data_IF_140852791997
#
_entry.id   IF_140852791997
#
_cell.length_a   1.000
_cell.length_b   1.000
_cell.length_c   1.000
_cell.angle_alpha   90.00
_cell.angle_beta   90.00
_cell.angle_gamma   90.00
#
_symmetry.space_group_name_H-M   'P 1'
#
loop_
_entity.id
_entity.type
_entity.pdbx_description
1 polymer ?
#
# COMPACT_ATOMS: atom_id res chain seq x y z
N UNK A 1 -71.58 -40.79 49.31
CA UNK A 1 -70.53 -40.34 49.53
C UNK A 1 -69.22 -40.83 48.48
N UNK A 2 -69.74 -41.31 47.05
CA UNK A 2 -69.74 -41.27 45.54
C UNK A 2 -69.78 -40.13 44.72
N UNK A 3 -70.60 -39.76 44.83
CA UNK A 3 -70.70 -38.61 43.44
C UNK A 3 -69.90 -37.27 43.45
N UNK A 4 -69.46 -36.54 44.81
CA UNK A 4 -68.87 -35.57 45.14
C UNK A 4 -67.43 -35.99 44.82
N UNK A 5 -67.27 -36.68 44.94
CA UNK A 5 -65.53 -36.91 44.53
C UNK A 5 -65.41 -37.37 43.28
N UNK A 6 -66.58 -37.95 42.39
CA UNK A 6 -65.92 -38.12 40.85
C UNK A 6 -66.52 -36.72 40.30
N UNK A 7 -66.96 -36.42 40.94
CA UNK A 7 -67.27 -34.20 40.23
C UNK A 7 -66.19 -33.59 40.39
N UNK A 8 -65.47 -33.55 41.50
CA UNK A 8 -64.01 -32.92 41.79
C UNK A 8 -62.61 -33.12 41.19
N UNK A 9 -63.00 -34.74 40.91
CA UNK A 9 -61.78 -35.33 39.62
C UNK A 9 -62.25 -35.07 38.37
N UNK A 10 -63.09 -35.00 37.48
CA UNK A 10 -63.31 -34.64 36.54
C UNK A 10 -62.94 -33.41 36.23
N UNK A 11 -63.26 -32.03 37.25
CA UNK A 11 -62.73 -31.19 37.05
C UNK A 11 -61.34 -30.79 37.46
N UNK A 12 -60.53 -31.47 38.38
CA UNK A 12 -59.11 -31.50 38.05
C UNK A 12 -58.69 -32.09 36.90
N UNK A 13 -59.51 -32.97 36.18
CA UNK A 13 -58.38 -33.48 34.94
C UNK A 13 -58.61 -32.90 33.89
N UNK A 14 -59.85 -32.10 33.99
CA UNK A 14 -60.12 -30.70 32.79
C UNK A 14 -58.93 -29.91 32.96
N UNK A 15 -58.90 -29.33 34.05
CA UNK A 15 -58.31 -28.14 34.37
C UNK A 15 -56.44 -28.44 33.92
N UNK A 16 -56.01 -29.40 34.46
CA UNK A 16 -54.62 -30.13 34.13
C UNK A 16 -54.71 -30.62 32.40
N UNK A 17 -56.23 -30.98 31.79
CA UNK A 17 -56.15 -30.56 30.15
C UNK A 17 -55.99 -29.65 29.68
N UNK A 18 -56.35 -28.64 30.71
CA UNK A 18 -56.46 -27.04 30.13
C UNK A 18 -55.02 -26.49 30.32
N UNK A 19 -54.43 -26.71 31.14
CA UNK A 19 -53.25 -26.70 31.43
C UNK A 19 -52.09 -27.03 30.43
N UNK A 20 -52.39 -28.17 30.12
CA UNK A 20 -51.73 -28.91 29.18
C UNK A 20 -51.76 -28.18 27.76
N UNK A 21 -52.69 -27.93 27.29
CA UNK A 21 -53.09 -27.40 26.09
C UNK A 21 -52.14 -26.28 25.96
N UNK A 22 -52.34 -25.15 27.15
CA UNK A 22 -51.69 -24.00 27.12
C UNK A 22 -50.08 -24.15 26.73
N UNK A 23 -49.84 -24.95 27.74
CA UNK A 23 -48.19 -25.18 27.43
C UNK A 23 -47.90 -26.08 26.19
N UNK A 24 -48.70 -26.80 25.20
CA UNK A 24 -48.60 -27.13 23.81
C UNK A 24 -48.01 -26.30 23.08
N UNK A 25 -49.51 -25.25 22.93
CA UNK A 25 -49.46 -23.93 22.73
C UNK A 25 -48.50 -23.15 22.54
N UNK A 26 -48.34 -23.09 23.33
CA UNK A 26 -47.33 -22.06 24.18
C UNK A 26 -45.63 -22.85 23.06
N UNK A 27 -45.19 -23.93 23.71
CA UNK A 27 -44.14 -24.37 22.97
C UNK A 27 -44.89 -24.95 20.95
N UNK A 28 -45.05 -24.95 20.69
CA UNK A 28 -45.57 -25.06 19.80
C UNK A 28 -45.30 -23.41 18.86
N UNK A 29 -45.74 -22.52 19.55
CA UNK A 29 -45.83 -21.20 18.98
C UNK A 29 -44.36 -20.62 19.08
N UNK A 30 -43.80 -21.09 20.26
CA UNK A 30 -42.18 -20.80 20.18
C UNK A 30 -41.75 -21.01 19.02
N UNK A 31 -41.64 -22.58 19.09
CA UNK A 31 -41.21 -22.84 18.24
C UNK A 31 -41.09 -22.86 16.47
N UNK A 32 -42.26 -22.88 16.15
CA UNK A 32 -42.74 -22.21 14.50
C UNK A 32 -42.36 -21.06 14.80
N UNK A 33 -42.15 -19.53 15.81
CA UNK A 33 -41.32 -18.23 15.77
C UNK A 33 -40.32 -18.49 15.88
N UNK A 34 -39.47 -19.29 16.35
CA UNK A 34 -38.28 -19.19 16.13
C UNK A 34 -38.05 -20.07 14.69
N UNK A 35 -38.66 -21.29 14.28
CA UNK A 35 -38.26 -21.81 13.09
C UNK A 35 -38.32 -20.56 11.58
N UNK A 36 -39.81 -20.14 11.64
CA UNK A 36 -39.87 -18.65 10.86
C UNK A 36 -38.77 -17.61 10.83
N UNK A 37 -38.57 -17.00 12.43
CA UNK A 37 -38.04 -16.64 12.48
C UNK A 37 -36.77 -16.61 11.97
N UNK A 38 -36.01 -17.87 12.00
CA UNK A 38 -34.41 -18.14 11.31
C UNK A 38 -34.62 -18.31 9.85
N UNK A 39 -36.10 -18.55 8.92
CA UNK A 39 -35.91 -19.14 7.81
C UNK A 39 -36.60 -17.85 7.47
N UNK A 40 -37.02 -16.89 7.83
CA UNK A 40 -37.23 -15.09 7.40
C UNK A 40 -36.01 -14.74 7.27
N UNK A 41 -34.73 -15.08 8.07
CA UNK A 41 -33.64 -13.73 8.39
C UNK A 41 -32.31 -14.64 7.60
N UNK A 42 -32.30 -15.78 7.02
CA UNK A 42 -31.89 -16.89 6.21
C UNK A 42 -32.36 -16.09 4.59
N UNK A 43 -33.62 -15.74 4.77
CA UNK A 43 -34.03 -14.75 3.53
C UNK A 43 -33.54 -13.58 3.12
N UNK A 44 -33.28 -13.16 4.18
CA UNK A 44 -32.98 -11.31 4.57
C UNK A 44 -33.75 -10.54 4.92
N UNK A 45 -34.93 -11.37 5.55
CA UNK A 45 -36.02 -10.55 6.42
C UNK A 45 -35.31 -10.32 7.85
N UNK A 46 -35.20 -9.58 8.00
CA UNK A 46 -34.59 -9.11 9.96
C UNK A 46 -35.43 -8.22 10.48
N UNK A 47 -35.55 -8.74 11.48
CA UNK A 47 -36.33 -7.86 13.15
C UNK A 47 -35.35 -6.97 12.95
N UNK A 48 -35.66 -5.87 13.23
CA UNK A 48 -34.97 -4.19 13.99
C UNK A 48 -33.96 -4.41 14.29
N UNK A 49 -33.89 -4.97 15.73
CA UNK A 49 -32.57 -5.67 16.70
C UNK A 49 -31.67 -5.96 15.69
N UNK A 50 -31.65 -6.65 14.75
CA UNK A 50 -30.39 -7.57 14.14
C UNK A 50 -29.76 -6.29 13.24
N UNK A 51 -28.20 -6.36 13.67
CA UNK A 51 -27.28 -5.35 12.63
C UNK A 51 -27.36 -5.82 11.18
N UNK A 52 -28.16 -4.13 10.67
CA UNK A 52 -28.36 -3.99 9.70
C UNK A 52 -27.52 -3.86 8.63
N UNK A 53 -26.17 -3.83 8.94
CA UNK A 53 -25.14 -4.03 8.12
C UNK A 53 -24.25 -5.34 7.90
N UNK A 54 -24.74 -6.20 8.68
CA UNK A 54 -24.43 -7.57 8.68
C UNK A 54 -25.58 -8.37 7.72
N UNK A 55 -26.47 -7.82 7.85
CA UNK A 55 -28.02 -8.56 7.23
C UNK A 55 -27.65 -7.99 5.37
N UNK A 56 -27.09 -6.36 5.16
CA UNK A 56 -26.68 -6.42 3.82
C UNK A 56 -25.27 -7.13 3.58
N UNK A 57 -24.24 -7.20 4.27
CA UNK A 57 -23.37 -8.06 4.06
C UNK A 57 -23.62 -9.79 3.30
N UNK A 58 -24.71 -9.94 3.78
CA UNK A 58 -25.19 -10.94 3.09
C UNK A 58 -26.21 -10.83 1.68
N UNK A 59 -26.34 -10.07 1.58
CA UNK A 59 -26.99 -9.90 0.53
C UNK A 59 -26.69 -10.34 -0.83
N UNK A 60 -27.09 -10.91 -2.09
CA UNK A 60 -26.56 -11.56 -2.70
C UNK A 60 -25.85 -13.04 -2.88
N UNK A 61 -25.43 -13.67 -1.59
CA UNK A 61 -24.72 -14.99 -0.91
C UNK A 61 -25.80 -15.88 -0.96
N UNK A 62 -26.25 -16.90 -2.32
CA UNK A 62 -27.23 -17.39 -2.66
C UNK A 62 -27.00 -18.52 -1.59
N UNK A 63 -25.82 -19.20 -1.42
CA UNK A 63 -25.67 -20.11 -0.58
C UNK A 63 -24.72 -19.34 0.80
N UNK A 64 -25.38 -19.39 2.09
CA UNK A 64 -24.44 -19.12 3.03
C UNK A 64 -23.75 -20.07 3.74
N UNK A 65 -24.40 -21.37 3.00
CA UNK A 65 -23.71 -22.57 4.08
C UNK A 65 -22.33 -23.19 3.37
N UNK A 66 -22.17 -22.64 2.10
CA UNK A 66 -20.84 -22.88 1.69
C UNK A 66 -19.44 -22.21 2.77
N UNK A 67 -19.62 -20.68 3.72
CA UNK A 67 -18.82 -20.61 4.86
C UNK A 67 -19.20 -21.46 5.75
N UNK A 68 -19.71 -22.26 6.22
CA UNK A 68 -20.05 -23.25 7.71
C UNK A 68 -18.85 -23.49 7.80
N UNK A 69 -18.65 -24.00 6.80
CA UNK A 69 -16.98 -24.63 7.06
C UNK A 69 -15.94 -24.34 8.07
N UNK A 70 -15.73 -22.78 7.85
CA UNK A 70 -15.00 -21.77 8.50
C UNK A 70 -15.26 -21.65 9.63
N UNK A 71 -16.47 -21.88 10.73
CA UNK A 71 -17.26 -21.77 11.92
C UNK A 71 -16.67 -23.49 12.44
N UNK A 72 -17.53 -24.61 11.45
CA UNK A 72 -16.31 -25.78 11.98
C UNK A 72 -15.07 -25.90 12.45
N UNK A 73 -14.22 -25.25 11.63
CA UNK A 73 -12.63 -25.33 11.47
C UNK A 73 -12.72 -24.10 12.64
N UNK A 74 -12.96 -23.38 12.95
CA UNK A 74 -13.05 -22.70 14.42
C UNK A 74 -13.11 -23.05 15.46
N UNK A 75 -14.13 -24.07 15.54
CA UNK A 75 -14.71 -24.71 16.74
C UNK A 75 -14.08 -25.60 16.98
N UNK A 76 -13.31 -26.93 15.94
CA UNK A 76 -12.57 -28.14 15.87
C UNK A 76 -11.21 -27.46 16.58
N UNK A 77 -10.73 -26.22 16.11
CA UNK A 77 -9.80 -25.24 16.37
C UNK A 77 -9.19 -25.14 18.14
N UNK A 78 -10.61 -24.48 18.37
CA UNK A 78 -11.42 -24.39 20.05
C UNK A 78 -10.79 -25.53 20.85
N UNK A 79 -12.04 -26.50 20.21
CA UNK A 79 -11.42 -27.61 21.10
C UNK A 79 -10.21 -28.37 21.16
N UNK A 80 -9.25 -28.42 20.27
CA UNK A 80 -8.17 -29.59 20.54
C UNK A 80 -6.73 -28.92 19.79
N UNK A 81 -6.75 -27.61 19.56
CA UNK A 81 -5.48 -26.96 19.60
C UNK A 81 -4.76 -27.40 20.83
N UNK A 82 -3.61 -27.03 20.59
CA UNK A 82 -2.97 -27.03 22.06
C UNK A 82 -2.12 -26.20 22.25
N UNK A 83 -2.32 -25.26 22.62
CA UNK A 83 -1.93 -23.57 22.36
C UNK A 83 -3.01 -21.91 23.10
N UNK A 84 -2.69 -21.24 22.82
CA UNK A 84 -3.58 -20.29 22.68
C UNK A 84 -4.07 -19.58 21.47
N UNK A 85 -5.09 -19.52 21.55
CA UNK A 85 -5.84 -18.91 20.04
C UNK A 85 -6.29 -17.15 20.17
N UNK A 86 -5.99 -16.48 19.51
CA UNK A 86 -6.36 -15.30 19.05
C UNK A 86 -7.21 -15.17 17.95
N UNK A 87 -8.75 -15.18 18.75
CA UNK A 87 -9.72 -14.98 17.91
C UNK A 87 -9.20 -13.91 16.15
N UNK A 88 -8.53 -12.73 16.71
CA UNK A 88 -8.73 -11.37 15.88
C UNK A 88 -7.12 -12.31 14.58
N UNK A 89 -6.49 -12.32 15.01
CA UNK A 89 -5.75 -13.24 14.02
C UNK A 89 -6.01 -14.38 13.25
N UNK A 90 -7.04 -14.93 14.32
CA UNK A 90 -7.84 -16.15 13.14
C UNK A 90 -8.49 -15.43 12.28
N UNK A 91 -9.47 -14.71 12.63
CA UNK A 91 -10.35 -14.47 11.68
C UNK A 91 -9.68 -12.94 10.36
N UNK A 92 -8.55 -12.62 10.80
CA UNK A 92 -7.76 -11.53 9.79
C UNK A 92 -7.09 -12.61 8.60
N UNK A 93 -6.42 -14.23 9.26
CA UNK A 93 -6.15 -15.21 8.64
C UNK A 93 -6.63 -15.85 7.49
N UNK A 94 -8.08 -15.92 8.24
CA UNK A 94 -9.25 -16.30 7.25
C UNK A 94 -9.68 -15.21 5.40
N UNK A 95 -9.70 -14.27 6.27
CA UNK A 95 -9.84 -13.09 5.27
C UNK A 95 -8.56 -12.85 4.45
N UNK A 96 -7.67 -12.97 4.65
CA UNK A 96 -6.39 -12.84 4.11
C UNK A 96 -6.19 -14.17 3.19
N UNK A 97 -6.61 -14.72 3.68
CA UNK A 97 -6.71 -16.39 2.98
C UNK A 97 -7.78 -16.17 1.96
N UNK A 98 -8.49 -15.78 1.90
CA UNK A 98 -9.84 -15.40 1.01
C UNK A 98 -9.40 -14.45 -0.33
N UNK A 99 -8.42 -13.60 -0.09
CA UNK A 99 -7.81 -12.66 -1.17
C UNK A 99 -6.65 -13.38 -1.89
N UNK A 100 -5.92 -14.39 -0.91
CA UNK A 100 -4.42 -15.45 -1.70
C UNK A 100 -5.17 -16.03 -2.11
N UNK A 101 -6.50 -16.95 -1.80
CA UNK A 101 -7.22 -17.52 -3.20
C UNK A 101 -7.33 -17.31 -4.49
N UNK A 102 -6.87 -15.98 -4.98
CA UNK A 102 -7.11 -15.58 -6.28
C UNK A 102 -5.99 -15.51 -7.30
N UNK A 103 -4.97 -16.14 -6.38
CA UNK A 103 -3.42 -16.26 -7.20
C UNK A 103 -2.97 -14.92 -7.71
N UNK A 104 -3.52 -13.58 -7.23
CA UNK A 104 -3.36 -12.40 -7.44
C UNK A 104 -2.25 -11.96 -6.43
N UNK A 105 -0.95 -11.90 -6.29
CA UNK A 105 0.07 -11.17 -5.54
C UNK A 105 -0.37 -10.22 -4.90
N UNK A 106 -1.05 -8.96 -5.93
CA UNK A 106 -1.72 -7.41 -5.30
C UNK A 106 -3.22 -7.49 -4.96
N UNK A 107 -4.14 -8.33 -5.06
CA UNK A 107 -5.08 -8.31 -4.17
C UNK A 107 -5.20 -8.91 -3.07
N UNK A 108 -4.64 -8.18 -2.10
CA UNK A 108 -4.41 -8.23 -0.47
C UNK A 108 -5.57 -7.63 0.54
N UNK A 109 -5.77 -8.36 1.46
CA UNK A 109 -6.92 -7.30 2.76
C UNK A 109 -5.39 -7.14 3.68
N UNK A 110 -5.56 -5.51 4.02
CA UNK A 110 -4.71 -5.23 4.97
C UNK A 110 -5.33 -5.04 6.33
N UNK A 111 -4.39 -5.46 7.14
CA UNK A 111 -4.52 -4.92 8.12
C UNK A 111 -4.46 -3.43 8.74
N UNK A 112 -5.38 -2.55 10.01
CA UNK A 112 -4.90 -1.60 10.46
C UNK A 112 -3.32 -1.51 10.26
N UNK A 113 -2.49 -1.58 11.12
CA UNK A 113 -0.93 -1.55 10.52
C UNK A 113 -0.46 -1.62 9.60
N UNK A 114 -0.85 -2.86 8.47
CA UNK A 114 -0.72 -2.81 7.04
C UNK A 114 -1.16 -1.75 6.15
N UNK A 115 -1.87 -1.23 6.43
CA UNK A 115 -2.85 0.11 5.71
C UNK A 115 -1.95 1.53 6.08
N UNK A 116 -1.81 1.41 7.68
CA UNK A 116 -1.39 2.95 8.17
C UNK A 116 0.09 2.99 7.23
N UNK A 117 1.04 1.70 7.55
CA UNK A 117 2.39 1.89 6.85
C UNK A 117 2.34 1.66 5.05
N UNK A 118 1.16 1.59 4.39
CA UNK A 118 0.65 1.45 2.89
C UNK A 118 0.72 3.20 2.71
N UNK A 119 -0.39 3.74 3.28
CA UNK A 119 -0.37 5.41 2.92
C UNK A 119 0.24 5.99 3.58
N UNK A 120 1.37 5.82 4.52
CA UNK A 120 2.61 6.40 4.50
C UNK A 120 3.60 6.70 3.79
N UNK A 121 3.52 5.24 2.93
CA UNK A 121 4.55 5.28 1.77
C UNK A 121 4.07 5.64 0.45
N UNK A 122 2.77 5.98 0.43
CA UNK A 122 2.04 6.28 -0.73
C UNK A 122 1.91 7.82 -0.78
N UNK A 123 1.71 8.50 0.06
CA UNK A 123 1.46 9.84 0.94
C UNK A 123 2.96 10.73 -0.07
N UNK A 124 4.03 9.79 0.40
CA UNK A 124 5.45 10.09 0.19
C UNK A 124 5.60 11.10 1.53
N UNK A 125 5.24 10.81 2.48
CA UNK A 125 5.18 11.43 3.92
C UNK A 125 4.63 10.76 5.19
N UNK A 126 5.22 11.10 5.91
CA UNK A 126 5.16 10.79 7.54
C UNK A 126 5.27 11.42 8.80
N UNK A 127 4.49 11.19 9.55
CA UNK A 127 4.19 12.40 11.13
C UNK A 127 5.26 11.10 11.72
N UNK A 128 6.84 12.45 12.05
CA UNK A 128 7.37 12.10 12.86
C UNK A 128 8.69 12.83 13.11
N UNK A 129 10.05 12.61 13.48
CA UNK A 129 11.09 13.07 13.96
C UNK A 129 12.23 13.01 12.61
N UNK A 130 12.00 12.16 11.54
CA UNK A 130 12.83 12.09 10.61
C UNK A 130 13.90 11.56 10.35
N UNK A 131 14.02 10.79 11.51
CA UNK A 131 15.63 9.78 11.70
C UNK A 131 15.18 8.70 10.59
N UNK A 132 16.69 8.46 9.95
CA UNK A 132 16.58 6.88 9.60
C UNK A 132 17.63 6.14 10.67
N UNK A 133 16.88 5.08 10.89
CA UNK A 133 17.65 4.15 12.51
C UNK A 133 17.87 2.66 12.03
N UNK A 134 18.77 2.59 12.55
CA UNK A 134 18.93 1.12 12.14
C UNK A 134 19.79 0.28 13.74
N UNK A 135 19.96 -0.83 13.52
CA UNK A 135 20.27 -1.75 14.70
C UNK A 135 22.35 -1.87 14.17
N UNK A 136 22.90 -1.44 15.12
CA UNK A 136 24.22 -1.78 15.51
C UNK A 136 24.45 -2.26 16.53
N UNK A 137 25.59 -2.96 17.23
CA UNK A 137 25.52 -3.50 18.35
C UNK A 137 24.48 -3.55 19.25
N UNK A 138 23.84 -4.50 19.13
CA UNK A 138 22.14 -4.54 19.93
C UNK A 138 21.55 -3.24 20.21
N UNK A 139 21.55 -1.93 19.65
CA UNK A 139 21.46 -1.03 20.09
C UNK A 139 20.73 0.23 18.34
N UNK A 140 19.61 0.72 18.99
CA UNK A 140 19.25 1.41 18.03
C UNK A 140 20.42 2.89 17.91
N UNK A 141 20.58 2.80 16.61
CA UNK A 141 21.28 4.11 16.31
C UNK A 141 20.73 4.67 14.79
N UNK A 142 21.00 5.79 15.04
CA UNK A 142 21.04 6.72 13.89
C UNK A 142 22.07 6.88 12.78
N UNK A 143 21.47 6.00 11.96
CA UNK A 143 22.41 5.94 10.13
C UNK A 143 22.50 7.42 9.93
N UNK A 144 21.45 8.31 9.70
CA UNK A 144 21.44 9.50 9.14
C UNK A 144 19.84 10.05 9.62
N UNK A 145 19.83 11.22 10.11
CA UNK A 145 18.63 12.20 10.32
C UNK A 145 18.20 12.93 8.63
N UNK A 146 17.14 13.13 8.18
CA UNK A 146 16.43 13.44 7.03
C UNK A 146 16.74 14.58 6.79
N UNK A 147 17.23 15.59 5.93
CA UNK A 147 17.61 16.99 5.61
C UNK A 147 16.48 17.56 5.96
N UNK A 148 16.85 19.13 6.20
CA UNK A 148 15.60 20.33 7.13
C UNK A 148 14.73 18.79 8.35
N UNK A 149 14.56 17.92 8.55
CA UNK A 149 13.83 17.80 9.34
C UNK A 149 13.98 18.00 11.15
N UNK A 150 12.84 17.37 11.78
CA UNK A 150 13.34 18.01 13.13
C UNK A 150 14.43 17.56 13.77
N UNK A 151 14.56 15.77 13.61
CA UNK A 151 15.83 15.61 14.06
C UNK A 151 16.98 16.48 13.50
N UNK A 152 17.12 17.10 12.67
CA UNK A 152 18.49 17.19 11.70
C UNK A 152 18.67 18.92 12.40
N UNK A 153 17.36 19.38 12.58
CA UNK A 153 17.29 20.58 13.18
C UNK A 153 17.29 20.93 14.88
N UNK A 154 17.04 19.87 15.46
CA UNK A 154 17.37 19.46 16.98
C UNK A 154 18.91 18.64 17.43
N UNK A 155 20.14 19.05 16.33
CA UNK A 155 20.93 18.87 16.16
C UNK A 155 21.37 17.23 16.76
N UNK A 156 20.65 16.22 15.95
CA UNK A 156 20.95 14.57 16.50
C UNK A 156 21.86 14.35 14.93
N UNK A 157 22.97 13.35 15.40
CA UNK A 157 23.94 13.17 14.37
C UNK A 157 23.77 11.79 13.84
N UNK A 158 24.32 11.65 12.73
CA UNK A 158 24.41 10.06 12.54
C UNK A 158 25.72 9.35 13.54
N UNK A 159 25.56 8.27 13.83
CA UNK A 159 25.88 7.25 14.93
C UNK A 159 25.59 7.67 16.31
N UNK A 160 24.69 8.80 16.69
CA UNK A 160 23.86 8.63 17.80
C UNK A 160 23.22 7.77 18.44
N UNK A 161 23.45 6.94 19.69
CA UNK A 161 22.78 5.96 20.18
C UNK A 161 21.37 6.36 20.66
N UNK A 162 19.99 5.75 20.44
CA UNK A 162 18.57 6.32 20.98
C UNK A 162 19.27 5.22 22.54
N UNK A 163 18.87 5.56 23.44
CA UNK A 163 18.77 5.01 24.68
C UNK A 163 17.11 4.95 25.17
N UNK A 164 16.59 5.86 24.91
CA UNK A 164 14.78 5.88 25.59
C UNK A 164 14.19 7.12 24.17
N UNK A 165 12.92 6.26 24.46
CA UNK A 165 11.67 7.60 23.31
C UNK A 165 10.50 7.78 24.68
N UNK A 166 11.01 8.95 25.11
CA UNK A 166 9.87 9.48 25.94
C UNK A 166 10.79 8.69 27.47
N UNK A 167 9.74 7.79 27.97
CA UNK A 167 9.93 7.69 29.76
C UNK A 167 10.44 6.05 29.24
N UNK A 168 10.12 5.28 27.93
CA UNK A 168 10.57 3.78 27.71
C UNK A 168 12.01 3.73 27.01
N UNK A 169 12.53 2.68 27.83
CA UNK A 169 13.91 2.37 27.26
C UNK A 169 13.67 1.57 25.96
N UNK A 170 14.78 1.66 24.97
CA UNK A 170 14.54 0.71 23.76
C UNK A 170 15.97 0.43 23.70
N UNK A 171 15.72 -0.94 22.81
CA UNK A 171 16.98 -1.77 22.40
C UNK A 171 17.13 -2.50 21.05
N UNK A 172 18.03 -2.77 20.48
CA UNK A 172 18.24 -2.94 19.23
C UNK A 172 16.65 -4.50 18.61
N UNK A 173 16.41 -5.32 19.17
CA UNK A 173 15.64 -5.92 19.69
C UNK A 173 13.51 -5.08 19.64
N UNK A 174 14.02 -4.06 19.52
CA UNK A 174 12.91 -3.28 20.11
C UNK A 174 12.59 -1.92 19.03
N UNK A 175 13.34 -2.19 18.08
CA UNK A 175 12.91 -1.27 17.16
C UNK A 175 12.32 -0.69 16.08
N UNK A 176 11.30 -1.66 15.66
CA UNK A 176 9.77 -1.38 15.78
C UNK A 176 9.22 -0.77 16.61
N UNK A 177 8.97 -0.91 18.13
CA UNK A 177 8.74 0.03 19.04
C UNK A 177 9.08 1.31 19.33
N UNK A 178 10.38 1.43 19.12
CA UNK A 178 10.91 2.47 19.05
C UNK A 178 10.38 3.56 17.66
N UNK A 179 10.79 3.06 16.75
CA UNK A 179 10.02 3.95 15.12
C UNK A 179 8.48 4.21 15.93
N UNK A 180 7.51 3.06 16.01
CA UNK A 180 6.18 3.54 16.51
C UNK A 180 6.23 4.53 17.53
N UNK A 181 6.99 4.89 18.57
CA UNK A 181 6.83 5.47 19.74
C UNK A 181 7.60 6.46 19.22
N UNK A 182 8.18 6.98 18.01
CA UNK A 182 8.82 7.99 17.23
C UNK A 182 8.08 8.50 16.74
N UNK A 183 7.06 8.06 15.66
CA UNK A 183 6.28 8.42 15.09
C UNK A 183 4.48 9.03 16.32
N UNK A 184 3.97 9.43 15.26
CA UNK A 184 2.83 9.97 15.96
C UNK A 184 2.14 11.27 15.74
N UNK A 185 1.24 12.31 16.21
CA UNK A 185 0.39 13.42 15.33
C UNK A 185 1.61 14.54 15.55
N UNK A 186 1.07 15.03 14.52
CA UNK A 186 2.23 16.62 14.58
C UNK A 186 2.09 17.49 15.09
N UNK A 187 3.16 18.03 15.21
CA UNK A 187 3.46 19.32 16.49
C UNK A 187 3.34 17.90 18.27
N UNK A 188 3.02 17.10 18.67
CA UNK A 188 3.54 16.21 19.48
C UNK A 188 5.24 16.47 19.66
N UNK A 189 5.54 16.70 20.96
CA UNK A 189 6.81 16.48 21.51
C UNK A 189 7.21 14.89 21.75
N UNK A 190 8.98 14.52 21.29
CA UNK A 190 8.99 13.37 21.77
C UNK A 190 10.49 13.50 22.44
N UNK A 191 10.55 13.34 23.05
CA UNK A 191 11.88 13.11 24.32
C UNK A 191 12.84 11.83 24.22
N UNK A 192 13.99 12.46 23.49
CA UNK A 192 15.07 11.44 22.85
C UNK A 192 16.39 11.43 24.02
N UNK A 193 16.62 10.20 24.83
CA UNK A 193 17.88 10.07 25.59
C UNK A 193 18.77 9.50 24.85
N UNK A 194 19.78 10.18 24.27
CA UNK A 194 20.82 9.86 23.30
C UNK A 194 22.19 9.65 24.12
N UNK A 195 22.99 8.56 23.59
CA UNK A 195 24.70 8.75 23.70
C UNK A 195 24.91 8.91 22.89
N UNK A 196 26.02 10.37 22.79
CA UNK A 196 26.73 10.13 21.62
C UNK A 196 28.34 10.28 21.97
N UNK A 197 29.61 9.55 21.23
CA UNK A 197 30.80 9.41 20.91
C UNK A 197 31.04 10.92 21.35
N UNK A 198 32.43 10.83 22.60
CA UNK A 198 32.34 12.58 22.88
C UNK A 198 31.90 13.09 23.74
N UNK A 199 30.38 13.12 23.77
CA UNK A 199 29.78 13.75 24.50
C UNK A 199 28.97 13.15 25.69
N UNK A 200 28.65 11.80 25.71
CA UNK A 200 28.63 11.44 26.74
C UNK A 200 26.65 10.67 26.37
N UNK A 201 25.91 10.83 27.37
CA UNK A 201 24.41 10.63 27.36
C UNK A 201 23.49 12.39 27.79
N UNK A 202 22.71 12.15 26.66
CA UNK A 202 21.87 13.90 27.17
C UNK A 202 20.58 13.48 26.31
N UNK A 203 19.97 14.36 26.77
CA UNK A 203 18.33 14.00 26.55
C UNK A 203 18.12 15.65 25.34
N UNK A 204 17.55 15.25 23.81
CA UNK A 204 16.94 16.10 23.10
C UNK A 204 15.35 15.99 22.83
N UNK A 205 14.62 16.74 23.08
CA UNK A 205 13.28 17.38 23.04
C UNK A 205 13.08 17.51 21.36
N UNK A 206 12.19 16.68 20.85
CA UNK A 206 12.29 16.99 19.04
C UNK A 206 10.76 17.04 18.90
N UNK A 207 10.01 17.90 18.15
CA UNK A 207 8.98 18.29 18.20
C UNK A 207 8.68 17.71 16.48
N UNK A 208 7.47 16.57 16.25
CA UNK A 208 6.81 15.66 15.75
C UNK A 208 6.60 16.51 14.34
N UNK A 209 6.69 16.39 12.97
CA UNK A 209 6.29 17.40 11.87
C UNK A 209 5.75 16.12 10.76
N UNK A 210 5.43 16.60 9.92
CA UNK A 210 5.45 15.69 8.52
C UNK A 210 6.91 15.61 7.79
N UNK A 211 7.40 14.70 7.27
CA UNK A 211 8.37 14.26 7.16
C UNK A 211 7.89 14.01 5.44
N UNK A 212 8.73 15.19 4.15
CA UNK A 212 8.70 14.26 3.13
C UNK A 212 9.87 13.47 2.85
N UNK A 213 9.10 12.39 1.88
CA UNK A 213 10.41 11.84 1.32
C UNK A 213 10.45 12.50 -0.41
N UNK A 214 11.85 12.58 -0.10
CA UNK A 214 12.42 13.07 -1.08
C UNK A 214 12.06 12.29 -2.30
N UNK A 215 11.30 12.03 -3.47
CA UNK A 215 10.98 10.94 -4.34
C UNK A 215 12.07 11.86 -5.87
N UNK A 216 12.30 12.57 -5.95
CA UNK A 216 12.99 13.30 -7.24
C UNK A 216 14.51 14.20 -6.69
N UNK A 217 14.91 13.53 -7.51
CA UNK A 217 16.29 14.36 -7.32
C UNK A 217 17.10 14.72 -8.78
N UNK A 218 17.47 15.67 -8.46
CA UNK A 218 18.24 16.00 -10.06
C UNK A 218 19.25 16.72 -9.97
N UNK A 219 19.85 16.83 -10.88
CA UNK A 219 21.56 17.71 -11.13
C UNK A 219 21.84 18.26 -12.57
N UNK A 220 23.01 18.73 -12.96
CA UNK A 220 23.18 18.89 -14.20
C UNK A 220 24.42 17.75 -14.43
N UNK A 221 24.48 16.77 -15.47
CA UNK A 221 26.12 15.53 -15.08
C UNK A 221 26.53 16.26 -16.14
N UNK A 222 26.58 16.83 -16.97
CA UNK A 222 27.97 16.87 -18.18
C UNK A 222 27.06 18.49 -19.05
N UNK A 223 27.89 19.13 -18.74
CA UNK A 223 27.48 21.00 -19.64
C UNK A 223 25.99 21.36 -19.14
N UNK A 224 25.46 20.46 -20.36
CA UNK A 224 23.72 20.69 -20.63
C UNK A 224 22.73 19.85 -20.17
N UNK A 225 23.01 18.72 -20.14
CA UNK A 225 22.80 17.12 -19.74
C UNK A 225 22.30 17.38 -18.16
N UNK A 226 20.85 17.26 -18.20
CA UNK A 226 19.93 17.03 -16.85
C UNK A 226 19.72 15.56 -16.76
N UNK A 227 19.99 15.40 -15.38
CA UNK A 227 20.08 13.91 -15.11
C UNK A 227 18.80 14.12 -13.99
N UNK A 228 17.66 13.58 -13.80
CA UNK A 228 16.39 13.14 -12.89
C UNK A 228 16.45 11.96 -12.37
N UNK A 229 16.35 11.73 -10.60
CA UNK A 229 16.01 10.23 -10.55
C UNK A 229 14.69 10.43 -10.01
N UNK A 230 14.07 9.24 -10.20
CA UNK A 230 12.45 9.35 -9.80
C UNK A 230 12.13 7.96 -8.71
N UNK A 231 12.38 7.84 -7.54
CA UNK A 231 12.61 6.89 -6.38
C UNK A 231 11.19 6.01 -6.51
N UNK A 232 9.86 7.04 -6.56
CA UNK A 232 8.28 6.78 -6.25
C UNK A 232 7.58 7.59 -7.03
N UNK A 233 6.78 6.80 -7.61
CA UNK A 233 5.34 8.11 -8.07
C UNK A 233 4.45 8.43 -6.38
N UNK A 234 5.06 8.63 -5.31
CA UNK A 234 4.25 9.07 -4.69
C UNK A 234 3.48 11.00 -4.99
N UNK A 235 2.50 11.07 -3.97
CA UNK A 235 2.31 12.44 -3.77
C UNK A 235 2.72 13.54 -3.79
N UNK A 236 2.26 14.58 -5.18
CA UNK A 236 3.69 15.65 -5.03
C UNK A 236 4.51 15.45 -5.93
N UNK A 237 4.92 13.80 -6.62
CA UNK A 237 6.07 13.43 -7.56
C UNK A 237 5.91 14.44 -8.51
N UNK A 238 4.74 14.39 -9.17
CA UNK A 238 4.91 15.22 -10.65
C UNK A 238 5.41 16.46 -10.65
N UNK A 239 4.82 17.20 -9.39
CA UNK A 239 5.11 18.86 -9.22
C UNK A 239 6.49 18.68 -8.53
N UNK A 240 6.67 17.92 -8.07
CA UNK A 240 8.23 18.39 -7.68
C UNK A 240 8.89 17.55 -8.76
N UNK A 241 9.19 16.96 -9.60
CA UNK A 241 9.60 16.15 -10.93
C UNK A 241 9.39 18.18 -11.85
N UNK A 242 8.12 18.60 -12.23
CA UNK A 242 8.31 20.02 -12.81
C UNK A 242 9.22 21.01 -12.54
N UNK A 243 8.95 20.95 -11.19
CA UNK A 243 9.98 22.39 -10.26
C UNK A 243 11.57 22.31 -10.08
N UNK A 244 11.55 20.50 -10.26
CA UNK A 244 13.27 20.17 -10.86
C UNK A 244 13.49 20.53 -12.05
N UNK A 245 12.58 20.11 -13.28
CA UNK A 245 12.65 19.74 -14.48
C UNK A 245 12.81 21.32 -15.11
N UNK A 246 12.49 22.49 -14.61
CA UNK A 246 12.54 24.11 -14.83
C UNK A 246 13.79 24.05 -14.24
N UNK A 247 14.03 24.26 -12.73
CA UNK A 247 15.28 24.42 -12.29
C UNK A 247 16.43 24.14 -13.33
N UNK A 248 16.46 22.70 -13.81
CA UNK A 248 17.53 22.48 -15.00
C UNK A 248 17.53 23.23 -16.20
N UNK A 249 16.25 23.17 -16.35
CA UNK A 249 16.18 24.34 -17.63
C UNK A 249 16.96 25.16 -17.70
N UNK A 250 16.51 26.18 -16.28
CA UNK A 250 16.95 27.82 -16.40
C UNK A 250 18.86 27.55 -15.55
N UNK A 251 19.10 26.10 -15.44
CA UNK A 251 20.72 26.04 -15.64
C UNK A 251 20.73 25.77 -16.96
N UNK A 252 20.53 26.03 -18.11
CA UNK A 252 20.93 25.90 -19.61
C UNK A 252 20.50 24.27 -19.70
N UNK A 253 19.97 23.31 -18.70
CA UNK A 253 19.68 21.62 -19.79
C UNK A 253 19.41 21.99 -21.15
N UNK A 254 19.73 21.24 -22.19
CA UNK A 254 19.62 21.09 -23.44
C UNK A 254 18.94 19.55 -23.85
N UNK A 255 19.01 18.23 -22.95
CA UNK A 255 18.51 17.31 -23.22
C UNK A 255 18.88 16.69 -21.39
N UNK A 256 17.34 15.52 -21.37
CA UNK A 256 17.50 14.85 -20.34
C UNK A 256 18.01 13.09 -20.10
N UNK A 257 18.61 12.81 -19.14
CA UNK A 257 18.58 11.54 -18.64
C UNK A 257 17.28 11.35 -17.18
N UNK A 258 16.41 10.79 -17.51
CA UNK A 258 15.45 10.11 -16.50
C UNK A 258 15.83 8.87 -15.86
N UNK A 259 15.86 8.75 -14.81
CA UNK A 259 16.35 7.51 -14.17
C UNK A 259 14.87 6.45 -13.20
N UNK A 260 14.66 5.81 -13.84
CA UNK A 260 13.65 4.87 -13.55
C UNK A 260 13.68 3.23 -13.22
N UNK A 261 15.59 3.55 -12.63
CA UNK A 261 15.37 1.90 -12.52
C UNK A 261 15.11 1.92 -10.87
N UNK A 262 15.12 0.97 -10.31
CA UNK A 262 14.62 0.46 -8.71
C UNK A 262 13.17 1.35 -8.72
N UNK A 263 12.59 1.67 -9.33
CA UNK A 263 11.28 2.76 -9.12
C UNK A 263 10.29 1.68 -9.31
N UNK A 264 9.42 1.18 -7.66
CA UNK A 264 8.35 0.34 -8.26
C UNK A 264 6.83 0.45 -8.62
N UNK A 265 6.80 2.06 -8.78
CA UNK A 265 5.17 2.66 -9.41
C UNK A 265 5.30 3.41 -8.54
N UNK A 266 4.01 3.28 -8.83
CA UNK A 266 2.64 4.79 -7.73
C UNK A 266 1.88 5.22 -8.18
N UNK A 267 1.07 6.36 -7.93
CA UNK A 267 -0.07 7.34 -7.64
C UNK A 267 0.36 6.89 -10.61
N UNK A 268 -1.38 6.76 -10.13
CA UNK A 268 -1.02 6.61 -12.25
C UNK A 268 -0.94 8.05 -12.46
N UNK A 269 -1.95 8.86 -11.98
CA UNK A 269 -1.89 10.28 -12.38
C UNK A 269 -0.38 11.12 -11.91
N UNK A 270 0.38 10.88 -10.61
CA UNK A 270 1.76 10.94 -11.00
C UNK A 270 2.59 11.01 -12.48
N UNK A 271 2.40 9.63 -12.54
CA UNK A 271 2.90 9.04 -13.58
C UNK A 271 2.45 9.64 -15.02
N UNK A 272 1.21 9.70 -15.57
CA UNK A 272 0.88 10.45 -16.34
C UNK A 272 1.03 11.73 -16.52
N UNK A 273 1.05 12.65 -15.11
CA UNK A 273 1.70 14.11 -15.06
C UNK A 273 3.29 14.35 -15.40
N UNK A 274 3.28 13.27 -14.96
CA UNK A 274 5.65 13.19 -15.31
C UNK A 274 5.82 13.38 -16.52
N UNK A 275 5.20 12.48 -17.57
CA UNK A 275 5.23 11.76 -18.91
C UNK A 275 4.76 13.15 -19.79
N UNK A 276 3.53 13.71 -19.05
CA UNK A 276 3.02 15.03 -20.13
C UNK A 276 4.28 15.72 -20.43
N UNK A 277 4.88 16.05 -19.37
CA UNK A 277 5.91 17.05 -19.78
C UNK A 277 6.97 16.45 -21.64
N UNK A 278 6.81 15.55 -22.04
CA UNK A 278 7.30 15.54 -23.12
C UNK A 278 6.30 14.92 -24.26
N UNK A 279 5.36 14.41 -23.81
CA UNK A 279 4.27 13.86 -25.21
C UNK A 279 3.17 15.08 -25.17
N UNK A 280 3.01 15.38 -26.60
CA UNK A 280 1.72 16.62 -26.81
C UNK A 280 0.55 16.56 -26.16
N UNK A 281 -0.40 17.46 -25.78
CA UNK A 281 -1.45 17.61 -25.01
C UNK A 281 -2.22 16.71 -25.50
N UNK A 282 -3.25 15.96 -25.03
CA UNK A 282 -4.39 15.30 -25.55
C UNK A 282 -4.35 13.73 -26.39
N UNK A 283 -2.76 13.32 -26.63
CA UNK A 283 -2.32 12.09 -26.71
C UNK A 283 -2.27 11.24 -25.44
N UNK A 284 -2.82 10.13 -25.95
CA UNK A 284 -3.46 9.06 -24.72
C UNK A 284 -1.88 8.62 -24.00
N UNK A 285 -1.95 8.94 -22.59
CA UNK A 285 -0.73 7.76 -22.00
C UNK A 285 -0.92 6.74 -22.09
N UNK A 286 -1.89 6.34 -21.63
CA UNK A 286 -2.40 5.21 -21.32
C UNK A 286 -3.73 4.57 -21.10
N UNK A 287 -4.15 3.07 -21.40
CA UNK A 287 -6.09 3.22 -21.33
C UNK A 287 -5.87 2.19 -20.47
N UNK A 288 -6.70 1.84 -19.80
CA UNK A 288 -7.26 0.95 -18.70
C UNK A 288 -8.69 0.02 -19.39
N UNK A 289 -8.75 -1.14 -19.31
CA UNK A 289 -9.74 -1.88 -19.06
C UNK A 289 -10.51 -2.98 -18.26
N UNK A 290 -11.43 -2.50 -17.73
CA UNK A 290 -12.05 -3.44 -16.64
C UNK A 290 -12.79 -4.65 -17.05
N UNK A 291 -13.56 -5.21 -15.84
CA UNK A 291 -14.06 -6.75 -16.14
C UNK A 291 -15.04 -6.34 -16.95
N UNK A 292 -16.02 -5.50 -16.95
CA UNK A 292 -16.76 -5.00 -17.53
C UNK A 292 -16.54 -4.54 -19.18
N UNK A 293 -15.46 -4.26 -19.81
CA UNK A 293 -14.84 -4.16 -20.82
C UNK A 293 -15.34 -2.79 -21.35
N UNK A 294 -15.14 -1.52 -20.17
CA UNK A 294 -15.15 -0.01 -19.83
C UNK A 294 -13.95 0.17 -20.01
N UNK A 295 -13.59 0.79 -21.46
CA UNK A 295 -12.19 1.33 -21.46
C UNK A 295 -12.40 2.77 -21.00
N UNK A 296 -11.32 3.44 -20.22
CA UNK A 296 -10.71 4.64 -19.88
C UNK A 296 -9.56 4.81 -20.06
N UNK A 297 -9.91 6.16 -20.46
CA UNK A 297 -7.91 6.67 -21.07
C UNK A 297 -7.32 7.78 -20.32
N UNK A 298 -5.77 7.37 -20.16
CA UNK A 298 -5.32 8.85 -19.52
C UNK A 298 -4.68 9.76 -20.55
N UNK A 299 -4.94 11.19 -21.05
CA UNK A 299 -4.88 11.74 -22.18
C UNK A 299 -3.52 12.54 -21.46
N UNK A 300 -2.22 12.88 -22.03
CA UNK A 300 -1.03 14.04 -21.70
C UNK A 300 -1.72 15.29 -21.83
N UNK A 301 -1.13 15.99 -20.87
CA UNK A 301 -1.63 17.41 -20.69
C UNK A 301 -0.73 18.43 -21.14
N UNK A 302 0.08 18.01 -21.94
CA UNK A 302 1.78 18.61 -22.19
C UNK A 302 2.58 19.23 -21.18
N UNK A 303 3.71 19.46 -22.17
CA UNK A 303 4.30 20.44 -20.75
C UNK A 303 5.60 20.86 -21.57
N UNK A 304 6.46 21.38 -20.86
CA UNK A 304 7.94 22.18 -21.10
C UNK A 304 9.06 21.21 -21.97
N UNK A 305 8.57 20.39 -21.70
CA UNK A 305 10.19 19.25 -22.37
C UNK A 305 9.63 18.62 -23.97
N UNK A 306 8.50 18.85 -24.38
CA UNK A 306 8.15 18.05 -25.65
C UNK A 306 9.20 18.53 -26.80
N UNK A 307 9.59 17.72 -27.26
CA UNK A 307 10.80 17.83 -28.09
C UNK A 307 12.52 17.72 -27.51
N UNK A 308 12.33 17.62 -26.11
CA UNK A 308 13.84 17.29 -25.40
C UNK A 308 14.42 16.06 -25.92
N UNK A 309 15.95 15.63 -26.23
CA UNK A 309 16.24 14.71 -26.27
C UNK A 309 16.32 14.46 -25.12
N UNK A 310 16.12 12.69 -25.06
CA UNK A 310 15.74 12.10 -23.73
C UNK A 310 16.15 10.13 -24.00
N UNK A 311 17.02 10.28 -23.00
CA UNK A 311 17.61 8.97 -22.39
C UNK A 311 16.43 8.30 -21.35
N UNK A 312 16.28 7.06 -21.22
CA UNK A 312 15.28 7.10 -19.71
C UNK A 312 16.27 5.55 -19.45
N UNK A 313 16.56 5.14 -18.02
CA UNK A 313 17.39 4.36 -17.56
C UNK A 313 16.22 3.58 -16.91
N UNK A 314 15.91 2.24 -17.51
CA UNK A 314 15.14 1.05 -16.78
C UNK A 314 15.75 -0.27 -16.11
N UNK A 315 14.87 -0.69 -15.43
CA UNK A 315 16.13 -1.86 -14.99
C UNK A 315 14.71 -3.02 -14.28
N UNK A 316 14.64 -4.36 -13.85
CA UNK A 316 13.87 -4.98 -13.52
C UNK A 316 13.22 -4.32 -12.05
N UNK A 317 13.70 -3.62 -11.60
CA UNK A 317 13.16 -3.41 -10.18
C UNK A 317 11.93 -1.65 -10.74
N UNK A 318 12.01 -1.72 -12.52
CA UNK A 318 10.76 -0.40 -12.51
C UNK A 318 9.66 -1.35 -12.75
N UNK A 319 8.62 -0.93 -12.01
CA UNK A 319 7.04 -1.51 -12.24
C UNK A 319 5.86 -0.87 -12.34
N UNK A 320 5.00 -0.76 -12.70
CA UNK A 320 3.48 -0.40 -12.76
C UNK A 320 3.91 1.16 -13.34
N UNK A 321 3.54 2.05 -12.55
CA UNK A 321 3.64 3.63 -13.68
C UNK A 321 5.03 3.53 -14.09
N UNK A 322 6.39 3.51 -13.53
CA UNK A 322 7.51 3.54 -14.27
C UNK A 322 7.50 2.67 -15.62
N UNK A 323 6.81 1.60 -15.59
CA UNK A 323 6.13 1.08 -17.13
C UNK A 323 5.48 1.91 -17.67
N UNK A 324 4.76 2.74 -17.58
CA UNK A 324 3.71 3.09 -18.04
C UNK A 324 4.19 4.67 -18.65
N UNK A 325 5.16 5.25 -18.21
CA UNK A 325 6.14 6.42 -18.48
C UNK A 325 7.05 5.73 -19.39
N UNK A 326 7.60 4.27 -19.02
CA UNK A 326 8.46 3.58 -20.42
C UNK A 326 8.19 3.65 -21.36
N UNK A 327 6.90 2.90 -21.15
CA UNK A 327 5.76 2.58 -22.53
C UNK A 327 5.51 3.97 -23.51
N UNK A 328 5.15 4.60 -22.72
CA UNK A 328 4.88 6.44 -23.26
C UNK A 328 5.57 6.71 -24.09
N UNK A 329 6.90 6.59 -23.53
CA UNK A 329 8.03 7.11 -24.43
C UNK A 329 8.50 6.46 -25.02
N UNK A 330 8.70 4.77 -25.02
CA UNK A 330 8.49 4.19 -26.47
C UNK A 330 8.03 4.05 -27.40
N UNK A 331 6.78 3.81 -26.92
CA UNK A 331 5.27 4.54 -28.14
C UNK A 331 5.74 5.46 -28.84
N UNK A 332 5.37 6.17 -28.27
CA UNK A 332 5.67 7.63 -29.01
C UNK A 332 6.83 8.34 -29.75
N UNK A 333 7.92 7.23 -29.66
CA UNK A 333 9.42 7.37 -29.88
C UNK A 333 9.95 8.78 -29.72
N UNK A 334 9.65 9.19 -28.56
CA UNK A 334 10.47 10.14 -27.83
C UNK A 334 11.54 10.36 -26.97
N UNK A 335 11.96 8.76 -26.74
CA UNK A 335 13.34 9.21 -25.87
C UNK A 335 14.11 7.62 -26.13
N UNK A 336 15.07 7.30 -25.68
CA UNK A 336 15.52 5.73 -25.65
C UNK A 336 15.79 5.27 -24.24
N UNK A 337 15.25 4.01 -24.43
CA UNK A 337 14.76 3.34 -22.87
C UNK A 337 16.27 2.44 -23.07
N UNK A 338 17.56 2.62 -21.76
CA UNK A 338 18.31 1.85 -21.68
C UNK A 338 18.46 0.87 -20.17
N UNK A 339 19.00 -0.31 -20.49
CA UNK A 339 19.26 -0.82 -19.30
C UNK A 339 18.54 -2.47 -19.50
N UNK A 340 17.82 -2.66 -18.40
CA UNK A 340 16.98 -3.95 -18.20
C UNK A 340 15.84 -3.75 -18.77
N UNK A 341 14.97 -4.68 -19.25
CA UNK A 341 13.34 -5.17 -19.33
C UNK A 341 13.22 -5.33 -17.91
N UNK A 342 12.08 -4.27 -17.82
CA UNK A 342 11.34 -3.71 -16.70
C UNK A 342 10.33 -4.93 -15.71
N UNK A 343 9.95 -5.13 -14.80
CA UNK A 343 8.67 -5.86 -14.06
C UNK A 343 7.97 -6.39 -14.59
N UNK A 344 6.77 -5.72 -15.27
CA UNK A 344 6.24 -6.81 -16.13
C UNK A 344 4.46 -6.20 -15.00
N UNK A 345 4.45 -5.10 -14.31
CA UNK A 345 3.53 -4.96 -13.79
C UNK A 345 1.98 -4.47 -14.42
N UNK A 346 1.41 -5.25 -15.64
CA UNK A 346 0.43 -4.55 -16.02
C UNK A 346 -1.01 -4.50 -15.44
N UNK A 347 -1.07 -4.43 -13.88
CA UNK A 347 -2.64 -4.31 -13.64
C UNK A 347 -2.82 -3.32 -12.76
N UNK A 348 -4.08 -2.47 -12.75
CA UNK A 348 -4.56 -1.50 -11.91
C UNK A 348 -5.07 -2.14 -10.52
N UNK A 349 -4.53 -1.89 -8.84
CA UNK A 349 -5.29 -1.77 -7.99
C UNK A 349 -6.14 -0.57 -7.58
N UNK A 350 -7.46 -0.48 -7.23
CA UNK A 350 -7.94 0.25 -6.08
C UNK A 350 -8.15 -0.09 -4.88
N UNK A 351 -6.90 1.04 -3.52
CA UNK A 351 -7.60 0.20 -2.37
C UNK A 351 -9.05 1.02 -1.35
N UNK A 352 -9.55 0.07 -0.92
CA UNK A 352 -11.12 0.46 -0.34
C UNK A 352 -10.80 0.08 1.01
N UNK A 353 -10.71 1.69 1.34
CA UNK A 353 -10.38 1.93 3.18
C UNK A 353 -11.62 1.29 3.67
N UNK A 354 -11.77 0.55 4.46
CA UNK A 354 -12.59 0.18 6.14
C UNK A 354 -12.79 1.50 6.90
N UNK A 355 -13.41 2.04 7.25
CA UNK A 355 -13.28 3.38 7.98
C UNK A 355 -14.13 3.19 9.15
N UNK A 356 -14.68 1.80 9.59
CA UNK A 356 -15.16 1.66 10.82
C UNK A 356 -13.42 0.82 11.67
N UNK A 357 -12.80 0.08 11.13
CA UNK A 357 -11.84 -0.82 11.89
C UNK A 357 -10.83 -0.55 11.77
N UNK A 358 -10.30 0.62 10.35
CA UNK A 358 -9.27 1.23 9.45
C UNK A 358 -8.63 0.29 9.23
N UNK A 359 -8.96 -1.16 9.05
CA UNK A 359 -8.65 -1.79 7.68
C UNK A 359 -8.55 -1.53 5.70
N UNK A 360 -8.23 -2.26 5.45
CA UNK A 360 -8.24 -2.08 3.88
C UNK A 360 -8.19 -2.94 2.94
N UNK A 361 -9.15 -3.32 1.90
CA UNK A 361 -8.52 -4.35 0.65
C UNK A 361 -8.58 -3.39 -0.61
N UNK A 362 -6.96 -4.20 -0.68
CA UNK A 362 -6.29 -3.35 -1.93
C UNK A 362 -6.52 -4.67 -3.35
N UNK A 363 -7.17 -4.52 -3.93
CA UNK A 363 -7.58 -4.89 -5.62
C UNK A 363 -7.70 -4.79 -6.62
N UNK A 364 -7.37 -5.82 -7.69
CA UNK A 364 -6.93 -6.08 -8.99
C UNK A 364 -8.48 -5.55 -9.42
N UNK A 365 -8.47 -4.04 -10.17
CA UNK A 365 -9.85 -4.17 -10.83
C UNK A 365 -9.57 -3.90 -12.65
N UNK A 366 -8.39 -3.89 -13.45
CA UNK A 366 -8.00 -3.62 -14.18
C UNK A 366 -6.77 -3.90 -14.94
N UNK A 367 -7.00 -4.14 -16.62
CA UNK A 367 -5.62 -4.30 -16.94
C UNK A 367 -5.46 -2.94 -17.64
N UNK A 368 -4.08 -2.09 -17.77
CA UNK A 368 -3.49 -1.63 -18.18
C UNK A 368 -2.41 -1.46 -19.93
N UNK A 369 -2.97 -0.97 -20.88
CA UNK A 369 -2.66 -0.71 -22.18
C UNK A 369 -1.54 0.46 -22.58
N UNK A 370 -0.48 0.47 -22.97
CA UNK A 370 0.46 1.36 -23.51
C UNK A 370 -0.63 1.82 -24.57
N UNK A 371 0.30 3.08 -25.28
CA UNK A 371 -0.17 3.99 -26.41
C UNK A 371 -0.75 3.54 -27.59
N UNK A 372 0.41 1.81 -27.91
CA UNK A 372 0.41 0.72 -28.69
C UNK A 372 -1.09 -0.48 -28.81
N UNK A 373 -1.73 -0.01 -27.34
CA UNK A 373 -2.49 -1.07 -27.10
C UNK A 373 -1.88 -2.48 -26.59
N UNK A 374 -1.05 -2.59 -25.69
CA UNK A 374 0.19 -3.82 -25.79
C UNK A 374 -0.06 -3.55 -24.08
N UNK A 375 -0.89 -4.66 -23.34
CA UNK A 375 -0.94 -5.11 -22.24
C UNK A 375 0.54 -6.09 -21.78
N UNK A 376 1.42 -5.04 -21.02
CA UNK A 376 2.55 -5.66 -20.20
C UNK A 376 3.12 -6.70 -19.44
N UNK A 377 1.25 -6.62 -18.85
CA UNK A 377 1.21 -8.20 -17.52
C UNK A 377 2.58 -8.96 -17.82
N UNK A 378 3.02 -9.56 -16.69
CA UNK A 378 4.58 -10.79 -16.74
C UNK A 378 5.53 -10.52 -18.16
N UNK A 379 5.21 -9.31 -18.57
CA UNK A 379 6.55 -9.25 -20.05
C UNK A 379 7.21 -8.04 -19.59
N UNK A 380 7.10 -7.37 -18.91
CA UNK A 380 7.78 -5.61 -19.34
C UNK A 380 7.90 -5.25 -20.29
N UNK A 381 8.69 -4.05 -20.32
CA UNK A 381 8.83 -3.22 -21.36
C UNK A 381 10.31 -3.89 -21.69
N UNK A 382 10.60 -4.12 -23.01
CA UNK A 382 11.73 -4.19 -23.36
C UNK A 382 12.57 -2.74 -24.02
N UNK A 383 14.27 -2.71 -23.29
CA UNK A 383 14.94 -1.64 -23.59
C UNK A 383 15.17 -1.67 -24.60
N UNK A 384 15.56 -0.15 -25.93
CA UNK A 384 15.67 -0.17 -26.94
C UNK A 384 17.45 -1.01 -27.02
N UNK A 385 18.24 -0.68 -26.03
CA UNK A 385 19.60 -0.16 -25.41
C UNK A 385 19.52 -1.79 -24.29
N UNK A 386 20.20 -2.69 -24.61
CA UNK A 386 19.76 -3.49 -23.53
C UNK A 386 21.86 -3.52 -22.61
N UNK A 387 22.00 -3.11 -21.79
CA UNK A 387 23.35 -2.62 -20.92
C UNK A 387 23.05 -3.93 -19.72
N UNK A 388 23.61 -4.50 -19.31
CA UNK A 388 23.78 -5.29 -17.82
C UNK A 388 24.41 -4.41 -17.28
N UNK A 389 24.07 -4.32 -15.79
CA UNK A 389 24.71 -4.10 -14.51
C UNK A 389 25.52 -5.56 -13.70
N UNK A 390 26.80 -5.12 -14.00
CA UNK A 390 27.96 -6.47 -13.30
C UNK A 390 27.47 -6.53 -11.85
N UNK A 391 26.96 -7.78 -11.50
CA UNK A 391 26.84 -7.65 -10.03
C UNK A 391 27.98 -7.89 -8.84
N UNK A 392 29.42 -7.49 -9.40
CA UNK A 392 30.38 -6.65 -8.56
C UNK A 392 30.12 -5.51 -8.19
N UNK A 393 29.25 -5.03 -8.95
CA UNK A 393 29.29 -3.30 -8.82
C UNK A 393 28.35 -3.31 -7.91
N UNK A 394 27.14 -4.35 -7.77
CA UNK A 394 26.31 -3.93 -6.71
C UNK A 394 26.31 -4.39 -5.17
N UNK A 395 28.04 -4.81 -5.08
CA UNK A 395 28.28 -5.17 -3.85
C UNK A 395 29.30 -4.08 -3.16
N UNK A 396 29.50 -2.91 -3.92
CA UNK A 396 30.29 -2.16 -3.68
C UNK A 396 29.14 -1.03 -3.31
N UNK A 397 29.86 0.13 -2.81
CA UNK A 397 29.09 1.35 -2.33
C UNK A 397 29.10 2.34 -4.20
N UNK A 398 27.66 2.46 -4.65
CA UNK A 398 27.55 2.79 -5.64
C UNK A 398 28.24 4.16 -6.44
N UNK A 399 28.77 4.05 -7.50
CA UNK A 399 29.89 4.96 -7.96
C UNK A 399 29.75 4.93 -9.14
N UNK A 400 29.06 6.53 -9.97
CA UNK A 400 28.26 6.99 -10.87
C UNK A 400 28.85 6.59 -11.81
N UNK A 401 30.69 7.08 -11.71
CA UNK A 401 31.28 7.08 -13.22
C UNK A 401 31.75 5.39 -13.37
N UNK A 402 31.55 4.66 -12.33
CA UNK A 402 31.77 2.93 -13.27
C UNK A 402 30.14 2.51 -13.27
N UNK A 403 28.98 3.16 -13.00
CA UNK A 403 27.88 2.73 -13.91
C UNK A 403 27.76 2.53 -15.08
N UNK A 404 27.54 1.18 -16.00
CA UNK A 404 27.62 0.87 -17.42
C UNK A 404 26.46 1.69 -18.02
N UNK A 405 25.25 1.65 -17.00
CA UNK A 405 24.15 1.70 -17.70
C UNK A 405 23.69 3.46 -18.13
N UNK A 406 24.26 3.95 -17.34
CA UNK A 406 24.80 5.51 -17.27
C UNK A 406 25.74 5.78 -18.02
N UNK A 407 26.90 5.24 -18.30
CA UNK A 407 27.77 5.64 -18.89
C UNK A 407 27.27 5.35 -20.35
N UNK A 408 26.54 4.60 -20.76
CA UNK A 408 26.23 4.09 -21.94
C UNK A 408 24.55 5.38 -22.47
N UNK A 409 23.97 5.76 -21.27
CA UNK A 409 22.57 6.85 -21.48
C UNK A 409 24.08 8.10 -21.85
N UNK A 410 24.52 8.75 -21.06
CA UNK A 410 24.93 9.45 -21.32
C UNK A 410 26.33 9.43 -23.04
N UNK A 411 26.48 8.71 -23.30
CA UNK A 411 27.36 8.38 -24.50
C UNK A 411 25.75 8.64 -25.69
N UNK A 412 24.56 7.89 -25.13
CA UNK A 412 23.59 8.32 -26.23
C UNK A 412 22.98 9.11 -26.43
N UNK A 413 22.75 9.94 -25.55
CA UNK A 413 22.39 11.80 -25.59
C UNK A 413 22.94 12.35 -25.85
N UNK A 414 24.44 12.20 -25.82
CA UNK A 414 25.51 13.10 -26.57
C UNK A 414 25.44 13.41 -28.17
N UNK A 415 24.99 11.89 -28.84
CA UNK A 415 24.83 11.37 -30.34
C UNK A 415 23.37 12.61 -30.51
N UNK A 416 22.28 12.42 -29.20
CA UNK A 416 21.19 13.60 -30.25
C UNK A 416 21.65 14.98 -29.93
N UNK A 417 22.47 15.49 -29.04
CA UNK A 417 22.65 17.06 -28.99
C UNK A 417 23.60 17.34 -30.23
N UNK A 418 24.03 16.49 -30.81
CA UNK A 418 25.27 17.29 -32.29
C UNK A 418 23.94 17.01 -33.25
#
# INVERSE_FOLDING_TARGET
MNKENEEGKKHNLKKIGSVLLIVLVFVVTNASSFYVGNALALKGFTPAAADTDVAKSLQGINDVSKFKKLFDVRSTLYKYYDGNIDEDQLVEGAIKGMTASLNDPYTVFMSKKEYEDFEEKSEGSYMGLGLQVGVKDDKVTVVAPIEGSPAEKAGIIPGDVILKVNDTDVSGKELDKAISLMKGKEKAEVKLAISREGKGTFDVKVMRDVIKMISVKGEIVDKTIGYIQINGFEQETAKDFQKKLKELEDKGMKALILDLRGNPGGYLNECVDVVSNFIPKGKTVVSTIDKYKTENKSNSKGGIAIGMPLVVLVNEGSASASEIVSGAIRDYKIGTLVGKTTFGKGVVQVVLPDKTDGTALKVTISKYYTPNGENIHKKGIKPDVEVDYPKELLSKSYNRGEDPQFNKALEIINEKIK
#
